data_IF_912497616041
#
_entry.id   IF_912497616041
#
_cell.length_a   1.000
_cell.length_b   1.000
_cell.length_c   1.000
_cell.angle_alpha   90.00
_cell.angle_beta   90.00
_cell.angle_gamma   90.00
#
_symmetry.space_group_name_H-M   'P 1'
#
loop_
_entity.id
_entity.type
_entity.pdbx_description
1 polymer ?
#
# COMPACT_ATOMS: atom_id res chain seq x y z
N UNK A 1 1.08 -4.23 -24.21
CA UNK A 1 0.17 -4.57 -23.35
C UNK A 1 -1.18 -3.63 -23.43
N UNK A 2 -0.83 -1.95 -23.83
CA UNK A 2 -1.65 -0.92 -23.87
C UNK A 2 -1.78 -0.75 -25.42
N UNK A 3 -2.22 -1.37 -26.71
CA UNK A 3 -2.51 -1.54 -27.77
C UNK A 3 -4.05 -1.20 -27.78
N UNK A 4 -4.29 0.18 -28.27
CA UNK A 4 -5.58 0.21 -28.58
C UNK A 4 -6.27 0.85 -27.55
N UNK A 5 -5.88 0.95 -26.75
CA UNK A 5 -6.37 2.08 -25.52
C UNK A 5 -7.16 3.13 -26.32
N UNK A 6 -8.06 3.51 -25.27
CA UNK A 6 -9.01 4.45 -25.77
C UNK A 6 -9.09 5.86 -25.68
N UNK A 7 -9.19 6.85 -26.80
CA UNK A 7 -8.97 8.28 -26.67
C UNK A 7 -9.06 8.79 -25.02
N UNK A 8 -10.17 8.86 -24.60
CA UNK A 8 -9.82 9.41 -23.39
C UNK A 8 -9.11 9.07 -22.05
N UNK A 9 -8.34 7.53 -22.20
CA UNK A 9 -7.72 7.28 -21.43
C UNK A 9 -5.93 7.92 -21.94
N UNK A 10 -5.65 7.77 -22.89
CA UNK A 10 -4.56 8.41 -23.68
C UNK A 10 -4.51 9.80 -22.93
N UNK A 11 -5.49 10.48 -23.22
CA UNK A 11 -5.50 12.36 -22.62
C UNK A 11 -5.62 12.02 -20.90
N UNK A 12 -5.75 11.05 -20.37
CA UNK A 12 -5.88 11.20 -18.87
C UNK A 12 -4.45 11.13 -18.52
N UNK A 13 -3.78 10.01 -19.82
CA UNK A 13 -2.12 9.68 -19.31
C UNK A 13 -1.85 10.74 -19.45
N UNK A 14 -1.82 11.28 -20.79
CA UNK A 14 -0.97 12.43 -21.09
C UNK A 14 -0.98 13.91 -19.75
N UNK A 15 -2.24 14.04 -19.66
CA UNK A 15 -3.16 14.65 -18.08
C UNK A 15 -1.78 15.06 -17.39
N UNK A 16 -1.83 13.83 -16.70
CA UNK A 16 -1.25 12.82 -15.55
C UNK A 16 0.14 12.87 -15.74
N UNK A 17 0.91 13.27 -16.95
CA UNK A 17 2.64 13.08 -17.70
C UNK A 17 3.07 14.72 -17.26
N UNK A 18 1.56 15.45 -17.80
CA UNK A 18 1.80 17.18 -17.99
C UNK A 18 2.19 17.24 -16.61
N UNK A 19 0.99 16.93 -15.63
CA UNK A 19 0.88 17.61 -14.05
C UNK A 19 0.12 19.01 -14.28
N UNK A 20 -0.22 19.10 -12.64
CA UNK A 20 -0.50 20.34 -12.85
C UNK A 20 -0.58 21.01 -11.03
N UNK A 21 -2.12 21.51 -10.74
CA UNK A 21 -2.16 21.86 -9.08
C UNK A 21 -2.23 20.74 -8.78
N UNK A 22 -3.14 19.56 -8.96
CA UNK A 22 -4.02 18.49 -8.35
C UNK A 22 -2.79 17.24 -8.70
N UNK A 23 -1.45 17.64 -9.25
CA UNK A 23 -0.80 16.11 -10.10
C UNK A 23 0.99 16.60 -8.67
N UNK A 24 1.44 15.22 -8.32
CA UNK A 24 2.57 15.16 -7.88
C UNK A 24 3.97 16.23 -8.21
N UNK A 25 3.72 16.26 -9.26
CA UNK A 25 5.04 16.52 -10.37
C UNK A 25 4.05 17.64 -11.57
N UNK A 26 4.28 18.46 -11.30
CA UNK A 26 4.35 19.57 -13.19
C UNK A 26 5.72 19.26 -13.90
N UNK A 27 5.21 19.40 -15.48
CA UNK A 27 6.13 19.61 -16.28
C UNK A 27 6.26 20.12 -16.91
N UNK A 28 6.83 20.87 -17.16
CA UNK A 28 7.19 22.20 -18.29
C UNK A 28 7.09 21.58 -19.99
N UNK A 29 6.40 22.30 -20.90
CA UNK A 29 6.90 21.26 -22.07
C UNK A 29 8.16 21.02 -22.76
N UNK A 30 9.29 21.55 -22.25
CA UNK A 30 10.82 21.46 -22.87
C UNK A 30 10.87 20.05 -22.02
N UNK A 31 10.22 19.61 -21.09
CA UNK A 31 10.82 18.71 -20.34
C UNK A 31 9.95 17.13 -20.90
N UNK A 32 8.93 17.36 -21.74
CA UNK A 32 8.24 15.77 -22.06
C UNK A 32 9.02 15.24 -23.44
N UNK A 33 9.71 15.81 -24.12
CA UNK A 33 10.19 15.19 -25.20
C UNK A 33 11.30 14.22 -24.36
N UNK A 34 11.75 14.70 -23.18
CA UNK A 34 13.07 13.60 -22.74
C UNK A 34 12.30 12.71 -21.56
N UNK A 35 11.02 13.24 -21.65
CA UNK A 35 10.44 12.13 -20.94
C UNK A 35 10.07 10.87 -21.45
N UNK A 36 9.25 11.21 -22.40
CA UNK A 36 9.35 10.42 -23.83
C UNK A 36 10.48 9.37 -24.30
N UNK A 37 11.45 10.13 -24.27
CA UNK A 37 13.02 9.92 -24.86
C UNK A 37 13.35 8.19 -23.69
N UNK A 38 13.34 9.25 -22.65
CA UNK A 38 13.60 8.47 -21.30
C UNK A 38 12.59 7.06 -21.02
N UNK A 39 11.37 6.92 -21.61
CA UNK A 39 10.82 6.18 -21.50
C UNK A 39 11.17 5.13 -23.03
N UNK A 40 12.15 5.51 -23.71
CA UNK A 40 12.38 4.59 -25.07
C UNK A 40 11.80 4.89 -26.11
N UNK A 41 11.39 6.09 -26.13
CA UNK A 41 10.42 6.19 -27.42
C UNK A 41 11.81 7.00 -28.39
N UNK A 42 12.20 5.99 -29.49
CA UNK A 42 13.02 6.58 -30.34
C UNK A 42 12.59 7.68 -30.93
N UNK A 43 13.43 8.35 -31.63
CA UNK A 43 12.55 9.95 -32.17
C UNK A 43 11.77 10.30 -31.79
N UNK A 44 11.47 10.95 -30.56
CA UNK A 44 10.55 11.59 -29.75
C UNK A 44 10.28 13.07 -30.51
N UNK A 45 9.15 13.65 -30.97
CA UNK A 45 9.24 14.95 -31.33
C UNK A 45 9.69 16.09 -30.70
N UNK A 46 10.62 16.82 -31.33
CA UNK A 46 10.38 18.23 -30.01
C UNK A 46 9.35 18.75 -29.73
N UNK A 47 9.13 19.26 -28.74
CA UNK A 47 8.17 20.35 -28.24
C UNK A 47 7.86 21.60 -29.13
N UNK A 48 6.54 21.92 -30.21
CA UNK A 48 6.70 23.14 -30.35
C UNK A 48 5.78 24.44 -29.90
N UNK A 49 5.42 24.41 -28.44
CA UNK A 49 4.89 25.22 -27.80
C UNK A 49 3.91 25.20 -27.79
N UNK A 50 3.19 23.97 -28.72
CA UNK A 50 1.00 24.07 -28.36
C UNK A 50 0.93 23.59 -26.46
N UNK A 51 -0.27 23.92 -26.51
CA UNK A 51 -0.49 23.16 -24.79
C UNK A 51 0.01 22.03 -25.00
N UNK A 52 0.60 21.70 -23.75
CA UNK A 52 0.96 20.36 -23.00
C UNK A 52 0.24 19.03 -23.36
N UNK A 53 -0.90 19.27 -22.64
CA UNK A 53 -1.51 18.21 -22.76
C UNK A 53 -1.68 17.88 -24.45
N UNK A 54 -2.52 19.05 -24.97
CA UNK A 54 -2.94 18.67 -26.57
C UNK A 54 -1.63 18.20 -27.20
N UNK A 55 -0.47 18.30 -27.12
CA UNK A 55 0.65 17.90 -27.82
C UNK A 55 0.93 16.81 -27.26
N UNK A 56 1.42 16.42 -25.97
CA UNK A 56 1.26 14.71 -25.78
C UNK A 56 0.38 13.92 -26.36
N UNK A 57 -0.93 14.10 -25.85
CA UNK A 57 -2.00 13.37 -26.23
C UNK A 57 -2.17 13.24 -28.13
N UNK A 58 -1.46 14.16 -28.37
CA UNK A 58 -1.35 13.77 -29.91
C UNK A 58 0.09 12.97 -30.60
N UNK A 59 0.82 13.00 -29.61
CA UNK A 59 2.04 11.86 -29.30
C UNK A 59 1.31 10.76 -29.29
N UNK A 60 0.94 10.26 -27.83
CA UNK A 60 0.33 9.03 -27.53
C UNK A 60 -0.90 8.38 -28.84
N UNK A 61 -1.51 9.27 -29.47
CA UNK A 61 -2.51 8.88 -30.76
C UNK A 61 -1.70 8.46 -31.75
N UNK A 62 -0.55 8.97 -32.01
CA UNK A 62 0.35 8.62 -33.22
C UNK A 62 0.75 7.41 -32.94
N UNK A 63 1.16 6.79 -31.26
CA UNK A 63 2.17 5.49 -31.16
C UNK A 63 0.92 4.79 -30.22
N UNK A 64 -0.06 5.19 -30.37
CA UNK A 64 -1.23 3.62 -29.92
C UNK A 64 -1.01 2.67 -29.87
N UNK A 65 -0.90 2.20 -31.46
CA UNK A 65 -0.44 1.16 -32.16
C UNK A 65 1.05 0.44 -32.47
N UNK A 66 2.11 1.28 -31.53
CA UNK A 66 3.42 1.02 -31.69
C UNK A 66 3.50 0.01 -30.26
N UNK A 67 3.98 -1.45 -30.85
CA UNK A 67 4.05 -2.53 -29.57
C UNK A 67 4.74 -1.67 -28.44
N UNK A 68 4.37 -1.64 -27.42
CA UNK A 68 4.89 -1.47 -26.34
C UNK A 68 5.81 0.32 -25.68
N UNK A 69 5.25 0.73 -26.67
CA UNK A 69 5.40 2.23 -26.71
C UNK A 69 4.31 3.42 -25.34
N UNK A 70 3.45 3.04 -25.28
CA UNK A 70 2.46 3.61 -23.87
C UNK A 70 2.61 2.78 -22.78
N UNK A 71 3.06 1.32 -23.00
CA UNK A 71 2.96 0.80 -21.84
C UNK A 71 4.88 1.52 -21.45
N UNK A 72 5.94 1.37 -22.12
CA UNK A 72 6.99 2.07 -21.42
C UNK A 72 7.05 3.25 -20.90
N UNK A 73 5.92 4.27 -21.39
CA UNK A 73 5.76 5.74 -20.69
C UNK A 73 5.36 5.55 -19.43
N UNK A 74 4.00 4.63 -19.97
CA UNK A 74 2.96 4.08 -17.91
C UNK A 74 3.96 3.89 -16.99
N UNK A 75 5.35 2.70 -17.33
CA UNK A 75 6.01 2.22 -16.80
C UNK A 75 7.29 3.60 -16.14
N UNK A 76 7.38 4.23 -16.99
CA UNK A 76 8.64 5.09 -16.80
C UNK A 76 7.55 6.42 -15.90
N UNK A 77 6.55 6.86 -16.08
CA UNK A 77 5.90 7.68 -14.92
C UNK A 77 5.77 6.90 -13.46
N UNK A 78 5.37 5.55 -13.44
CA UNK A 78 5.52 4.98 -12.29
C UNK A 78 7.03 4.62 -11.68
N UNK A 79 8.06 4.72 -12.45
CA UNK A 79 9.46 4.35 -12.04
C UNK A 79 9.91 5.68 -10.93
N UNK A 80 10.36 4.70 -9.43
CA UNK A 80 10.91 6.32 -8.73
C UNK A 80 12.25 6.86 -9.34
N UNK A 81 12.98 6.16 -10.71
CA UNK A 81 14.15 6.73 -10.98
C UNK A 81 13.38 8.12 -11.69
N UNK A 82 11.96 8.30 -12.34
CA UNK A 82 11.75 9.34 -12.62
C UNK A 82 11.90 10.65 -12.04
N UNK A 83 12.38 10.26 -10.50
CA UNK A 83 11.41 11.58 -9.55
C UNK A 83 13.00 11.75 -8.67
N UNK A 84 13.69 10.99 -9.13
CA UNK A 84 15.08 11.14 -8.46
C UNK A 84 15.67 12.40 -8.01
N UNK A 85 15.75 13.36 -8.78
CA UNK A 85 16.29 14.69 -8.75
C UNK A 85 14.99 15.60 -8.28
N UNK A 86 13.87 15.24 -8.27
CA UNK A 86 12.93 16.15 -7.92
C UNK A 86 12.33 16.07 -6.20
N UNK A 87 12.57 16.63 -5.84
CA UNK A 87 12.24 16.16 -4.09
C UNK A 87 11.41 15.90 -3.59
N UNK A 88 10.66 14.82 -4.59
CA UNK A 88 9.11 14.19 -4.59
C UNK A 88 9.29 13.22 -4.01
N UNK A 89 9.59 12.40 -2.93
CA UNK A 89 9.88 11.14 -2.50
C UNK A 89 8.53 10.42 -3.02
N UNK A 90 7.63 11.08 -2.74
CA UNK A 90 5.74 9.78 -2.88
C UNK A 90 5.45 9.81 -4.50
N UNK A 91 5.91 10.85 -5.03
CA UNK A 91 5.54 11.11 -6.60
C UNK A 91 5.25 9.82 -7.35
N UNK A 92 6.03 9.04 -6.86
CA UNK A 92 6.27 7.63 -8.16
C UNK A 92 4.66 6.67 -7.64
N UNK A 93 4.62 6.57 -6.17
CA UNK A 93 3.30 6.08 -5.91
C UNK A 93 2.30 6.27 -6.07
N UNK A 94 2.01 8.01 -6.07
CA UNK A 94 0.78 8.65 -6.55
C UNK A 94 0.52 9.01 -7.45
N UNK A 95 1.59 8.82 -8.93
CA UNK A 95 1.24 8.64 -9.92
C UNK A 95 0.78 7.17 -9.94
N UNK A 96 1.78 6.33 -10.06
CA UNK A 96 1.32 4.87 -9.81
C UNK A 96 -0.40 4.49 -9.74
N UNK A 97 -1.13 5.61 -8.34
CA UNK A 97 -2.10 5.35 -7.96
C UNK A 97 -3.12 5.97 -9.18
N UNK A 98 -3.16 7.46 -9.77
CA UNK A 98 -3.55 7.83 -10.64
C UNK A 98 -3.39 7.33 -11.95
N UNK A 99 -2.56 6.57 -12.41
CA UNK A 99 -2.36 5.31 -13.17
C UNK A 99 -3.27 4.41 -13.63
N UNK A 100 -3.12 3.66 -12.19
CA UNK A 100 -4.78 2.16 -12.14
C UNK A 100 -5.72 2.72 -11.60
N UNK A 101 -6.12 4.03 -11.47
CA UNK A 101 -7.54 5.01 -11.61
C UNK A 101 -7.82 4.47 -12.62
N UNK A 102 -7.13 5.20 -13.86
CA UNK A 102 -7.55 5.14 -15.45
C UNK A 102 -7.35 3.99 -15.99
N UNK A 103 -6.44 2.94 -15.65
CA UNK A 103 -6.32 1.98 -16.61
C UNK A 103 -7.01 0.61 -15.94
N UNK A 104 -7.44 0.99 -14.96
CA UNK A 104 -8.50 -0.19 -14.51
C UNK A 104 -9.97 -0.16 -15.57
N UNK A 105 -10.37 0.73 -16.23
CA UNK A 105 -11.12 0.52 -16.96
C UNK A 105 -11.00 0.17 -18.27
N UNK A 106 -9.89 0.01 -18.41
CA UNK A 106 -9.02 -1.04 -19.65
C UNK A 106 -8.76 -2.40 -19.14
N UNK A 107 -8.83 -2.57 -18.12
CA UNK A 107 -8.82 -4.28 -17.33
C UNK A 107 -7.21 -4.24 -17.48
N UNK A 108 -6.80 -2.93 -17.00
CA UNK A 108 -4.91 -3.17 -16.97
C UNK A 108 -4.42 -3.07 -15.24
N UNK A 109 -3.66 -3.01 -15.30
CA UNK A 109 -3.05 -2.26 -13.69
C UNK A 109 -1.73 -1.71 -14.25
N UNK A 110 -0.58 -1.14 -13.41
CA UNK A 110 0.43 -0.82 -12.45
C UNK A 110 0.79 -1.54 -11.86
N UNK A 111 1.84 -2.68 -11.99
CA UNK A 111 2.38 -3.51 -10.81
C UNK A 111 3.73 -3.38 -10.22
N UNK A 112 4.28 -3.05 -9.36
CA UNK A 112 5.68 -3.51 -9.01
C UNK A 112 6.18 -4.90 -8.56
N UNK A 113 6.76 -5.25 -9.31
CA UNK A 113 8.07 -7.04 -9.62
C UNK A 113 9.35 -5.96 -9.46
N UNK A 114 9.88 -6.73 -8.16
CA UNK A 114 11.52 -6.65 -7.84
C UNK A 114 11.66 -5.01 -7.87
N UNK A 115 10.84 -4.16 -7.34
CA UNK A 115 11.31 -2.63 -7.39
C UNK A 115 10.86 -1.91 -8.75
N UNK A 116 10.33 -2.43 -10.09
CA UNK A 116 10.13 -1.75 -11.04
C UNK A 116 8.60 -2.27 -11.41
N UNK A 117 8.26 -0.76 -12.32
CA UNK A 117 6.77 -0.89 -12.55
C UNK A 117 6.78 -1.87 -13.80
N UNK A 118 5.53 -2.88 -14.13
CA UNK A 118 5.37 -3.55 -15.13
C UNK A 118 3.93 -3.30 -14.98
N UNK A 119 3.32 -3.14 -15.91
CA UNK A 119 1.46 -3.45 -16.89
C UNK A 119 1.69 -4.75 -16.79
N UNK A 120 0.60 -5.11 -16.16
CA UNK A 120 -0.13 -6.24 -16.06
C UNK A 120 -1.46 -6.15 -16.10
N UNK A 121 -2.78 -7.23 -17.35
CA UNK A 121 -4.16 -7.66 -16.81
C UNK A 121 -4.51 -7.23 -15.16
N UNK A 122 -5.32 -6.55 -14.81
CA UNK A 122 -6.04 -6.46 -14.00
C UNK A 122 -6.23 -7.79 -13.26
N UNK A 123 -5.82 -8.31 -12.26
CA UNK A 123 -6.04 -9.71 -11.86
C UNK A 123 -8.06 -9.67 -11.22
N UNK A 124 -8.71 -10.84 -12.36
CA UNK A 124 -9.97 -10.90 -11.92
C UNK A 124 -10.17 -11.29 -10.38
N UNK A 125 -11.15 -11.11 -9.42
CA UNK A 125 -11.67 -11.95 -8.39
C UNK A 125 -11.08 -13.20 -8.12
N UNK A 126 -10.81 -13.79 -9.11
CA UNK A 126 -10.81 -15.34 -9.00
C UNK A 126 -9.28 -15.38 -9.41
N UNK A 127 -8.54 -14.60 -9.71
CA UNK A 127 -7.06 -14.85 -10.25
C UNK A 127 -6.30 -14.08 -8.58
N UNK A 128 -7.51 -13.92 -7.88
CA UNK A 128 -6.69 -13.38 -6.23
C UNK A 128 -6.28 -14.43 -5.23
N UNK A 129 -6.06 -15.62 -6.38
CA UNK A 129 -6.07 -17.08 -5.10
C UNK A 129 -4.59 -17.60 -4.86
N UNK A 130 -3.57 -16.68 -5.43
CA UNK A 130 -1.81 -16.90 -5.54
C UNK A 130 -1.41 -16.25 -4.46
N UNK A 131 -1.91 -15.30 -3.43
CA UNK A 131 -1.06 -14.55 -2.73
C UNK A 131 -1.28 -14.03 -1.47
N UNK A 132 -0.71 -15.33 -0.28
CA UNK A 132 -1.53 -15.40 0.72
C UNK A 132 -2.81 -16.00 1.30
N UNK A 133 -2.80 -17.04 2.23
CA UNK A 133 -4.30 -17.40 2.46
C UNK A 133 -5.26 -16.08 3.00
N UNK A 134 -6.12 -15.87 2.20
CA UNK A 134 -7.43 -15.07 2.32
C UNK A 134 -8.04 -15.11 3.43
N UNK A 135 -7.25 -14.86 4.61
CA UNK A 135 -7.83 -14.82 5.53
C UNK A 135 -8.54 -13.82 6.21
N UNK A 136 -10.08 -13.84 5.73
CA UNK A 136 -10.94 -12.59 6.30
C UNK A 136 -10.93 -12.59 7.70
N UNK A 137 -11.10 -10.97 7.88
CA UNK A 137 -11.40 -11.06 9.30
C UNK A 137 -13.29 -11.57 9.48
N UNK A 138 -13.20 -11.86 10.12
CA UNK A 138 -14.85 -12.05 10.17
C UNK A 138 -15.35 -11.62 11.24
N UNK A 139 -15.00 -11.17 12.47
CA UNK A 139 -15.55 -10.52 13.90
C UNK A 139 -15.19 -9.13 13.62
N UNK A 140 -15.75 -8.78 14.47
CA UNK A 140 -16.14 -7.32 14.62
C UNK A 140 -15.06 -6.74 16.00
N UNK A 141 -15.04 -5.79 15.85
CA UNK A 141 -14.36 -5.36 17.55
C UNK A 141 -15.09 -5.54 18.80
N UNK A 142 -16.37 -5.46 18.63
CA UNK A 142 -17.46 -5.53 19.55
C UNK A 142 -17.53 -6.51 19.90
N UNK A 143 -17.08 -7.82 18.97
CA UNK A 143 -16.75 -9.45 19.10
C UNK A 143 -15.92 -9.71 20.03
N UNK A 144 -15.04 -8.76 20.17
CA UNK A 144 -13.11 -9.37 20.55
C UNK A 144 -12.79 -8.59 22.12
N UNK A 145 -13.69 -7.41 22.44
CA UNK A 145 -13.57 -6.62 23.41
C UNK A 145 -14.78 -6.59 24.12
N UNK A 146 -14.70 -6.59 25.94
CA UNK A 146 -16.17 -6.52 26.32
C UNK A 146 -16.06 -4.81 26.42
N UNK A 147 -15.18 -3.72 26.47
CA UNK A 147 -16.00 -2.70 26.57
C UNK A 147 -15.79 -1.95 25.29
N UNK A 148 -17.26 -1.29 25.41
CA UNK A 148 -17.88 -0.64 24.21
C UNK A 148 -16.99 0.69 23.29
N UNK A 149 -16.73 1.32 24.50
CA UNK A 149 -15.41 2.83 23.99
C UNK A 149 -14.36 2.21 23.53
N UNK A 150 -13.52 1.15 24.13
CA UNK A 150 -12.73 0.59 24.09
C UNK A 150 -12.91 -0.21 22.13
N UNK A 151 -14.10 -0.95 22.41
CA UNK A 151 -14.41 -1.26 20.43
C UNK A 151 -14.40 -0.95 19.75
N UNK A 152 -15.47 0.74 19.81
CA UNK A 152 -15.19 1.98 18.94
C UNK A 152 -13.90 2.82 18.66
N UNK A 153 -12.73 2.33 19.43
CA UNK A 153 -11.26 3.37 19.70
C UNK A 153 -10.43 2.24 18.50
N UNK A 154 -10.95 1.21 18.87
CA UNK A 154 -10.10 -0.16 18.10
C UNK A 154 -11.33 0.30 16.67
N UNK A 155 -12.41 0.08 16.44
CA UNK A 155 -13.06 0.24 15.20
C UNK A 155 -12.35 1.36 14.15
N UNK A 156 -11.98 2.39 14.94
CA UNK A 156 -11.24 3.66 14.17
C UNK A 156 -10.06 3.42 13.89
N UNK A 157 -9.14 2.77 14.83
CA UNK A 157 -7.60 2.16 14.49
C UNK A 157 -7.97 1.02 13.00
N UNK A 158 -8.12 0.25 13.20
CA UNK A 158 -8.35 -0.18 12.07
C UNK A 158 -8.54 0.53 10.85
N UNK A 159 -9.73 1.09 11.15
CA UNK A 159 -10.21 2.01 9.61
C UNK A 159 -8.92 2.93 9.21
N UNK A 160 -8.21 3.47 10.22
CA UNK A 160 -7.17 4.28 10.03
C UNK A 160 -6.20 3.97 9.48
N UNK A 161 -5.83 2.74 9.91
CA UNK A 161 -4.77 1.28 9.03
C UNK A 161 -5.14 1.37 7.68
N UNK A 162 -6.54 0.80 7.56
CA UNK A 162 -7.11 1.21 6.24
C UNK A 162 -6.43 2.70 5.02
N UNK A 163 -7.13 3.00 5.75
CA UNK A 163 -7.14 4.80 5.00
C UNK A 163 -5.21 4.63 4.63
N UNK A 164 -4.42 4.69 5.92
CA UNK A 164 -3.16 4.78 5.80
C UNK A 164 -2.32 3.88 4.39
N UNK A 165 -3.26 2.70 4.46
CA UNK A 165 -2.71 1.51 3.17
C UNK A 165 -2.44 1.94 2.20
N UNK A 166 -4.01 2.39 1.77
CA UNK A 166 -4.64 2.76 0.38
C UNK A 166 -4.13 4.30 -0.08
N UNK A 167 -3.41 4.80 1.08
CA UNK A 167 -3.21 6.14 0.50
C UNK A 167 -1.45 6.18 0.58
N UNK A 168 -0.57 4.99 0.91
CA UNK A 168 0.58 4.47 0.56
C UNK A 168 1.45 5.19 1.69
N UNK A 169 0.97 5.58 3.07
CA UNK A 169 0.87 5.87 4.11
C UNK A 169 1.86 4.22 5.17
N UNK A 170 2.49 3.89 4.28
CA UNK A 170 2.50 2.47 5.04
C UNK A 170 3.05 1.97 6.06
N UNK A 171 4.24 3.01 6.55
CA UNK A 171 4.96 3.03 8.09
C UNK A 171 3.37 3.20 9.28
N UNK A 172 3.21 4.19 8.96
CA UNK A 172 1.87 4.81 9.85
C UNK A 172 0.81 3.71 9.77
N UNK A 173 0.21 2.85 8.52
CA UNK A 173 -0.43 1.34 8.35
C UNK A 173 -0.09 0.43 9.32
N UNK A 174 1.23 0.45 9.37
CA UNK A 174 1.76 -0.78 10.29
C UNK A 174 1.87 -0.82 11.72
N UNK A 175 2.22 0.76 12.02
CA UNK A 175 2.38 0.95 13.56
C UNK A 175 0.73 0.84 13.96
N UNK A 176 -0.02 1.41 13.36
CA UNK A 176 -2.20 1.49 13.21
C UNK A 176 -2.12 -0.37 13.52
N UNK A 177 -2.02 -1.12 13.02
CA UNK A 177 -2.03 -2.60 13.07
C UNK A 177 -1.44 -3.09 14.73
N UNK A 178 -0.20 -2.67 14.71
CA UNK A 178 0.69 -2.91 16.02
C UNK A 178 -0.15 -2.33 17.34
N UNK A 179 -0.44 -1.36 17.61
CA UNK A 179 -1.26 -0.71 18.15
C UNK A 179 -2.91 -1.39 18.35
N UNK A 180 -2.86 -1.80 17.53
CA UNK A 180 -4.24 -2.34 16.97
C UNK A 180 -4.37 -4.05 18.12
N UNK A 181 -3.30 -4.64 17.75
CA UNK A 181 -3.45 -5.49 18.10
C UNK A 181 -2.80 -5.94 19.56
N UNK A 182 -2.03 -4.69 19.95
CA UNK A 182 -1.97 -4.57 21.43
C UNK A 182 -3.04 -3.91 22.39
N UNK A 183 -3.70 -3.56 21.53
CA UNK A 183 -5.64 -3.04 22.39
C UNK A 183 -5.97 -4.37 22.71
N UNK A 184 -6.23 -4.93 21.81
CA UNK A 184 -7.20 -6.20 21.88
C UNK A 184 -6.69 -7.19 22.86
N UNK A 185 -5.27 -7.46 22.23
CA UNK A 185 -4.28 -8.28 23.43
C UNK A 185 -4.69 -8.55 25.07
N UNK A 186 -4.62 -6.63 25.38
CA UNK A 186 -4.25 -6.27 26.58
C UNK A 186 -5.81 -6.74 27.35
N UNK A 187 -6.61 -6.46 26.47
CA UNK A 187 -8.28 -6.47 26.29
C UNK A 187 -8.39 -7.97 27.35
N UNK A 188 -8.38 -8.76 26.18
CA UNK A 188 -8.10 -10.29 26.76
C UNK A 188 -7.56 -10.68 28.10
N UNK A 189 -6.34 -10.52 28.01
CA UNK A 189 -5.49 -10.46 29.27
C UNK A 189 -6.50 -9.59 30.68
N UNK A 190 -6.74 -8.59 30.48
CA UNK A 190 -7.23 -8.23 31.79
C UNK A 190 -9.05 -9.27 32.04
N UNK A 191 -9.77 -9.56 30.40
CA UNK A 191 -10.87 -10.49 31.00
C UNK A 191 -10.61 -11.64 30.78
N UNK A 192 -9.55 -12.40 30.90
CA UNK A 192 -9.40 -14.06 30.76
C UNK A 192 -8.73 -14.24 32.32
N UNK A 193 -7.56 -13.09 32.63
CA UNK A 193 -6.66 -13.34 33.63
C UNK A 193 -7.21 -12.90 34.72
N UNK A 194 -8.14 -12.86 35.02
CA UNK A 194 -8.52 -11.74 36.69
C UNK A 194 -7.67 -12.12 37.55
N UNK A 195 -6.76 -11.07 38.48
CA UNK A 195 -5.96 -11.42 39.30
C UNK A 195 -4.18 -11.28 39.12
N UNK A 196 -3.95 -11.04 37.52
CA UNK A 196 -2.28 -11.51 37.67
C UNK A 196 -2.25 -10.01 37.75
N UNK A 197 -1.31 -10.29 39.22
CA UNK A 197 -0.44 -8.65 39.97
C UNK A 197 0.73 -7.84 39.19
N UNK A 198 0.44 -8.39 37.90
CA UNK A 198 1.72 -7.64 37.05
C UNK A 198 1.45 -6.50 36.93
N UNK A 199 2.17 -5.50 37.24
CA UNK A 199 2.15 -3.64 36.57
C UNK A 199 2.26 -4.12 35.34
N UNK A 200 1.04 -3.28 35.25
CA UNK A 200 0.84 -2.03 33.95
C UNK A 200 2.23 -1.96 32.85
N UNK A 201 3.10 -1.63 33.78
CA UNK A 201 4.44 -1.89 32.62
C UNK A 201 4.92 -2.62 32.23
N UNK A 202 4.16 -3.92 32.75
CA UNK A 202 4.56 -5.27 31.99
C UNK A 202 4.00 -5.39 30.49
N UNK A 203 2.89 -4.97 30.81
CA UNK A 203 2.24 -5.52 29.64
C UNK A 203 2.69 -4.44 28.21
N UNK A 204 3.78 -4.78 27.51
CA UNK A 204 4.12 -4.83 26.20
C UNK A 204 3.51 -5.53 25.47
N UNK A 205 3.68 -5.29 23.94
CA UNK A 205 3.11 -6.15 22.59
C UNK A 205 4.20 -7.55 23.07
N UNK A 206 4.98 -7.42 23.41
CA UNK A 206 5.96 -8.84 23.40
C UNK A 206 4.91 -9.98 24.34
N UNK A 207 4.98 -9.30 25.51
CA UNK A 207 4.76 -10.10 26.57
C UNK A 207 3.14 -10.73 26.29
N UNK A 208 2.40 -9.55 25.73
CA UNK A 208 0.99 -9.95 25.13
C UNK A 208 0.92 -10.99 24.13
N UNK A 209 1.47 -10.53 23.03
CA UNK A 209 1.78 -12.05 22.60
C UNK A 209 2.23 -13.04 22.93
N UNK A 210 3.39 -13.17 23.81
CA UNK A 210 4.01 -14.30 24.85
C UNK A 210 2.22 -15.12 25.55
N UNK A 211 2.02 -14.19 26.07
CA UNK A 211 0.88 -14.45 27.09
C UNK A 211 -0.51 -15.44 26.32
N UNK A 212 -0.62 -14.87 25.07
CA UNK A 212 -1.45 -14.91 23.97
C UNK A 212 -1.34 -16.27 23.42
N UNK A 213 0.18 -16.73 23.41
CA UNK A 213 0.45 -18.48 22.78
C UNK A 213 0.14 -19.12 23.89
N UNK A 214 0.77 -18.72 25.23
CA UNK A 214 1.30 -19.88 26.02
C UNK A 214 0.15 -20.33 26.47
N UNK A 215 -1.32 -19.28 26.27
CA UNK A 215 -2.59 -19.59 26.93
C UNK A 215 -3.65 -19.90 25.69
N UNK A 216 -2.79 -20.46 24.34
CA UNK A 216 -3.45 -21.02 23.11
C UNK A 216 -4.58 -20.24 22.89
N UNK A 217 -4.48 -18.62 23.13
CA UNK A 217 -5.51 -18.12 22.38
C UNK A 217 -5.01 -17.54 20.92
N UNK A 218 -3.98 -17.98 20.36
CA UNK A 218 -3.48 -17.46 19.04
C UNK A 218 -2.89 -18.75 19.01
N UNK A 219 -2.63 -19.14 17.75
CA UNK A 219 -1.80 -20.42 16.63
C UNK A 219 -0.20 -19.30 16.91
N UNK A 220 0.46 -20.46 16.67
CA UNK A 220 2.13 -20.65 17.22
C UNK A 220 2.84 -19.78 15.77
N UNK A 221 1.89 -20.10 14.35
CA UNK A 221 2.50 -19.14 13.41
C UNK A 221 2.15 -17.33 13.50
N UNK A 222 0.60 -17.79 13.92
CA UNK A 222 0.26 -15.95 13.94
C UNK A 222 1.05 -15.64 15.29
N UNK A 223 1.98 -16.21 16.28
CA UNK A 223 2.72 -15.59 17.17
C UNK A 223 4.45 -15.35 16.67
N UNK A 224 4.59 -15.94 15.85
CA UNK A 224 5.84 -15.59 15.13
C UNK A 224 5.81 -14.64 13.92
N UNK A 225 4.89 -14.49 13.71
CA UNK A 225 4.25 -13.09 12.42
C UNK A 225 3.88 -12.09 12.98
N UNK A 226 3.25 -12.13 14.36
CA UNK A 226 2.89 -11.24 14.80
C UNK A 226 4.14 -10.57 15.74
N UNK A 227 5.20 -11.40 16.42
CA UNK A 227 6.46 -10.97 16.97
C UNK A 227 7.31 -10.14 15.64
N UNK A 228 7.41 -10.25 14.32
CA UNK A 228 8.06 -9.44 13.38
C UNK A 228 7.02 -8.12 12.97
N UNK A 229 5.92 -8.17 13.12
CA UNK A 229 5.07 -6.90 13.11
C UNK A 229 5.27 -6.15 14.30
N UNK A 230 5.63 -6.30 15.52
CA UNK A 230 6.08 -5.51 17.02
C UNK A 230 7.36 -4.79 16.51
N UNK A 231 7.90 -5.11 15.64
CA UNK A 231 9.43 -4.91 15.24
C UNK A 231 8.78 -3.62 13.95
N UNK A 232 7.96 -3.71 12.91
CA UNK A 232 7.44 -2.71 12.75
C UNK A 232 7.23 -1.67 12.56
N UNK A 233 6.38 -1.92 13.91
CA UNK A 233 5.40 -0.85 14.77
C UNK A 233 6.38 -0.12 15.83
N UNK A 234 7.62 -0.77 15.57
CA UNK A 234 8.47 0.39 16.79
C UNK A 234 9.57 1.05 15.59
N UNK A 235 9.43 0.94 14.57
CA UNK A 235 9.17 2.42 13.44
C UNK A 235 8.60 3.40 14.08
N UNK A 236 7.70 3.87 14.89
CA UNK A 236 6.87 5.13 15.31
C UNK A 236 8.31 5.77 15.54
N UNK A 237 9.77 4.89 16.20
CA UNK A 237 10.80 5.52 16.58
C UNK A 237 11.93 5.94 15.57
N UNK A 238 12.05 7.42 14.70
CA UNK A 238 13.04 7.16 13.66
C UNK A 238 14.32 6.78 13.95
N UNK A 239 14.76 6.80 14.40
CA UNK A 239 15.86 5.74 14.89
C UNK A 239 15.58 4.16 14.72
N UNK A 240 14.73 3.70 14.88
CA UNK A 240 14.22 2.20 14.82
C UNK A 240 14.21 1.62 13.21
N UNK A 241 13.88 3.08 12.38
CA UNK A 241 14.11 2.96 11.23
C UNK A 241 15.21 2.95 10.25
N UNK A 242 16.22 4.02 10.96
CA UNK A 242 17.40 3.64 10.45
C UNK A 242 18.08 2.45 11.01
N UNK A 243 17.91 1.88 11.97
CA UNK A 243 18.31 0.81 12.55
C UNK A 243 18.15 -0.67 11.33
N UNK A 244 17.13 -0.74 10.79
CA UNK A 244 16.26 -1.55 10.06
C UNK A 244 16.56 -1.25 8.92
N UNK A 245 16.76 0.17 7.79
CA UNK A 245 17.69 0.37 6.72
C UNK A 245 16.57 0.52 5.82
N UNK A 246 15.25 0.24 6.05
CA UNK A 246 14.04 0.51 5.14
C UNK A 246 13.33 0.92 5.74
N UNK A 247 11.93 1.74 5.09
CA UNK A 247 10.96 1.63 5.61
C UNK A 247 10.13 0.63 4.98
N UNK A 248 8.43 0.47 5.42
CA UNK A 248 7.41 -0.36 5.34
C UNK A 248 7.06 0.34 3.75
N UNK A 249 6.86 -0.45 3.10
CA UNK A 249 6.41 -0.80 1.58
C UNK A 249 4.68 -1.53 1.80
N UNK A 250 4.01 -1.27 -0.01
CA UNK A 250 3.04 -2.43 -0.06
C UNK A 250 2.85 -3.49 0.45
N UNK A 251 4.19 -4.26 0.19
CA UNK A 251 4.44 -5.59 0.17
C UNK A 251 4.28 -5.45 1.45
N UNK A 252 5.09 -5.59 2.74
CA UNK A 252 5.27 -4.71 3.94
C UNK A 252 4.19 -5.10 4.42
N UNK A 253 2.79 -3.95 4.46
CA UNK A 253 1.57 -3.90 4.74
C UNK A 253 0.76 -5.40 4.42
N UNK A 254 0.68 -5.82 3.16
CA UNK A 254 0.19 -6.59 2.63
C UNK A 254 0.49 -8.00 3.39
N UNK A 255 1.55 -8.28 3.43
CA UNK A 255 1.95 -9.22 4.33
C UNK A 255 1.55 -9.23 6.30
N UNK A 256 1.12 -8.08 6.82
CA UNK A 256 1.12 -7.83 8.14
C UNK A 256 -0.64 -8.26 8.48
N UNK A 257 -1.69 -7.96 7.07
CA UNK A 257 -3.29 -7.86 7.33
C UNK A 257 -3.51 -9.53 7.23
N UNK A 258 -3.32 -10.65 6.81
CA UNK A 258 -3.64 -11.72 7.04
C UNK A 258 -3.06 -12.07 8.24
N UNK A 259 -1.91 -11.90 9.37
CA UNK A 259 -1.58 -12.35 10.85
C UNK A 259 -2.52 -11.14 11.58
N UNK A 260 -2.74 -9.89 11.38
CA UNK A 260 -3.80 -9.31 12.00
C UNK A 260 -5.11 -9.55 12.18
N UNK A 261 -6.12 -10.47 10.65
CA UNK A 261 -7.35 -10.75 10.61
C UNK A 261 -6.94 -12.38 11.56
N UNK A 262 -5.86 -13.05 11.24
CA UNK A 262 -5.73 -14.57 12.10
C UNK A 262 -5.54 -14.30 13.21
N UNK A 263 -4.67 -13.37 14.04
CA UNK A 263 -4.72 -13.16 15.38
C UNK A 263 -5.91 -12.86 15.90
N UNK A 264 -7.20 -11.97 15.40
CA UNK A 264 -8.05 -11.08 15.96
C UNK A 264 -9.45 -12.74 16.06
N UNK A 265 -9.00 -13.69 14.48
CA UNK A 265 -10.43 -14.27 14.42
C UNK A 265 -10.06 -15.78 15.89
N UNK A 266 -8.87 -15.80 16.18
CA UNK A 266 -8.52 -16.88 17.10
C UNK A 266 -8.63 -16.00 18.21
N UNK A 267 -8.73 -14.74 18.39
CA UNK A 267 -8.93 -14.25 20.19
C UNK A 267 -10.55 -14.55 19.76
N UNK A 268 -10.77 -14.08 18.82
CA UNK A 268 -12.55 -14.36 19.19
C UNK A 268 -13.27 -15.60 18.91
N UNK A 269 -12.45 -16.84 18.35
CA UNK A 269 -12.68 -18.20 18.53
C UNK A 269 -12.26 -18.76 20.16
N UNK A 270 -11.56 -18.10 20.87
CA UNK A 270 -11.44 -18.54 22.15
C UNK A 270 -11.89 -17.51 23.13
N UNK A 271 -12.52 -16.65 23.12
CA UNK A 271 -13.71 -15.88 23.79
C UNK A 271 -14.54 -17.17 24.64
N UNK A 272 -14.29 -17.37 25.74
CA UNK A 272 -15.03 -17.10 26.67
C UNK A 272 -15.90 -16.62 27.37
#
# INVERSE_FOLDING_TARGET
MLEGIDDNTLDEIARIACGGDDYPVYRRGAELPKLLQQAGWDNAAPYNGEQRRNWLTSQLLQRRNTPGAIDALVCRLADRREYIHRNEPLAAAEVTNLLNGILVVEGFEVAHSQGRPAIRPCKQPADQEQQSPDVMLHVTMADLVRDADLATILDSRLNEARVCDRNGAYSSAVIMLGSLLEGVLLDAVKARLPGSSEPLKKWNLHNLLQTAHDNEWIQADVHGFATTLREYRNLVHPNAQVNIGHAPDQDTVSMCWPVINAALNDLAATAS
#
